data_IF_014979579796
#
_entry.id   IF_014979579796
#
_cell.length_a   1.000
_cell.length_b   1.000
_cell.length_c   1.000
_cell.angle_alpha   90.00
_cell.angle_beta   90.00
_cell.angle_gamma   90.00
#
_symmetry.space_group_name_H-M   'P 1'
#
loop_
_entity.id
_entity.type
_entity.pdbx_description
1 polymer ?
#
# COMPACT_ATOMS: atom_id res chain seq x y z
N UNK A 1 -6.66 18.62 -32.21
CA UNK A 1 -5.10 18.22 -33.50
C UNK A 1 -4.01 18.35 -32.69
N UNK A 2 -3.66 17.11 -31.73
CA UNK A 2 -2.38 17.06 -30.84
C UNK A 2 -1.25 16.25 -31.33
N UNK A 3 -0.10 17.70 -32.18
CA UNK A 3 1.06 17.92 -32.25
C UNK A 3 1.71 16.98 -31.27
N UNK A 4 1.82 16.01 -30.93
CA UNK A 4 2.41 14.63 -29.96
C UNK A 4 3.52 15.39 -30.44
N UNK A 5 4.65 15.43 -29.73
CA UNK A 5 6.45 15.34 -29.55
C UNK A 5 6.93 14.31 -29.70
N UNK A 6 7.22 14.14 -30.73
CA UNK A 6 8.36 12.48 -31.55
C UNK A 6 9.03 12.05 -30.64
N UNK A 7 9.69 12.92 -29.83
CA UNK A 7 10.30 12.46 -28.39
C UNK A 7 9.38 11.54 -27.32
N UNK A 8 8.52 12.40 -27.17
CA UNK A 8 7.72 12.02 -25.75
C UNK A 8 6.91 10.81 -26.27
N UNK A 9 6.33 10.29 -27.36
CA UNK A 9 5.97 9.34 -27.79
C UNK A 9 6.75 8.05 -27.80
N UNK A 10 7.69 8.32 -28.26
CA UNK A 10 8.77 7.14 -28.67
C UNK A 10 9.23 6.93 -27.37
N UNK A 11 9.91 7.48 -26.47
CA UNK A 11 10.66 7.73 -24.63
C UNK A 11 9.36 6.56 -24.11
N UNK A 12 7.74 7.08 -24.37
CA UNK A 12 6.32 6.26 -24.03
C UNK A 12 6.75 4.81 -24.29
N UNK A 13 6.35 4.92 -25.46
CA UNK A 13 6.04 2.90 -26.30
C UNK A 13 7.79 2.32 -25.51
N UNK A 14 8.74 3.30 -24.89
CA UNK A 14 9.80 1.99 -24.68
C UNK A 14 9.57 1.92 -23.16
N UNK A 15 8.91 2.64 -22.68
CA UNK A 15 8.84 2.42 -21.74
C UNK A 15 8.19 0.98 -20.93
N UNK A 16 6.80 1.12 -22.15
CA UNK A 16 5.38 0.36 -22.15
C UNK A 16 6.21 -0.93 -22.53
N UNK A 17 6.74 -0.85 -23.36
CA UNK A 17 7.53 -2.27 -23.95
C UNK A 17 8.37 -2.99 -22.75
N UNK A 18 9.68 -1.95 -22.23
CA UNK A 18 9.81 -2.86 -21.00
C UNK A 18 9.03 -3.13 -19.85
N UNK A 19 8.06 -2.57 -19.77
CA UNK A 19 6.51 -2.80 -18.38
C UNK A 19 5.74 -4.58 -19.21
N UNK A 20 5.69 -4.29 -20.31
CA UNK A 20 4.71 -5.60 -21.02
C UNK A 20 5.96 -6.69 -20.86
N UNK A 21 7.45 -6.45 -21.32
CA UNK A 21 8.16 -7.86 -21.29
C UNK A 21 8.38 -8.34 -19.65
N UNK A 22 8.18 -7.48 -19.06
CA UNK A 22 8.62 -7.87 -17.57
C UNK A 22 6.69 -8.54 -16.84
N UNK A 23 5.88 -8.03 -17.82
CA UNK A 23 4.36 -8.99 -17.30
C UNK A 23 4.91 -10.34 -17.98
N UNK A 24 4.96 -9.97 -19.17
CA UNK A 24 4.73 -11.78 -20.35
C UNK A 24 5.90 -12.77 -19.53
N UNK A 25 6.60 -12.32 -18.54
CA UNK A 25 7.69 -13.47 -17.89
C UNK A 25 6.84 -13.86 -15.98
N UNK A 26 6.50 -12.58 -16.02
CA UNK A 26 5.43 -12.98 -14.63
C UNK A 26 4.31 -13.77 -14.85
N UNK A 27 3.63 -13.29 -16.07
CA UNK A 27 2.80 -14.61 -16.77
C UNK A 27 3.52 -16.33 -16.93
N UNK A 28 4.56 -16.07 -17.53
CA UNK A 28 5.37 -17.19 -17.57
C UNK A 28 5.39 -18.10 -16.84
N UNK A 29 6.02 -17.71 -15.45
CA UNK A 29 6.88 -17.82 -14.09
C UNK A 29 5.18 -18.17 -13.61
N UNK A 30 4.27 -17.87 -13.74
CA UNK A 30 3.04 -17.90 -12.72
C UNK A 30 2.10 -19.23 -13.25
N UNK A 31 2.71 -19.65 -14.70
CA UNK A 31 1.66 -21.07 -15.07
C UNK A 31 2.01 -22.22 -13.63
N UNK A 32 3.10 -22.85 -13.75
CA UNK A 32 3.29 -23.91 -12.86
C UNK A 32 2.90 -24.02 -10.91
N UNK A 33 2.40 -22.32 -10.89
CA UNK A 33 1.42 -22.14 -9.62
C UNK A 33 0.43 -21.74 -9.86
N UNK A 34 -0.60 -21.96 -10.71
CA UNK A 34 -2.03 -21.70 -10.50
C UNK A 34 -2.25 -20.41 -11.20
N UNK A 35 -1.53 -19.64 -11.70
CA UNK A 35 -1.86 -18.37 -12.11
C UNK A 35 -0.96 -17.08 -10.63
N UNK A 36 -0.59 -17.52 -9.84
CA UNK A 36 -0.08 -17.28 -8.63
C UNK A 36 1.63 -16.86 -8.88
N UNK A 37 2.05 -15.68 -8.53
CA UNK A 37 3.09 -14.80 -9.17
C UNK A 37 4.43 -15.27 -7.94
N UNK A 38 5.28 -15.87 -8.09
CA UNK A 38 6.40 -15.93 -7.05
C UNK A 38 6.93 -14.68 -6.90
N UNK A 39 7.13 -14.66 -5.30
CA UNK A 39 7.64 -12.97 -4.91
C UNK A 39 9.26 -13.04 -4.87
N UNK A 40 9.64 -14.36 -4.77
CA UNK A 40 11.06 -14.02 -5.13
C UNK A 40 11.93 -14.66 -6.22
N UNK A 41 12.32 -14.52 -7.70
CA UNK A 41 12.87 -14.41 -8.51
C UNK A 41 14.14 -13.81 -9.02
N UNK A 42 14.67 -14.92 -9.61
CA UNK A 42 15.91 -14.79 -10.26
C UNK A 42 15.94 -14.15 -11.82
N UNK A 43 15.95 -13.20 -11.78
CA UNK A 43 16.27 -11.80 -13.40
C UNK A 43 17.07 -12.83 -14.03
N UNK A 44 17.83 -13.36 -14.03
CA UNK A 44 18.32 -14.19 -15.19
C UNK A 44 17.80 -15.05 -16.26
N UNK A 45 17.34 -16.37 -15.17
CA UNK A 45 16.88 -17.81 -15.57
C UNK A 45 14.93 -17.79 -15.11
N UNK A 46 14.45 -16.26 -14.83
CA UNK A 46 13.68 -16.24 -14.75
C UNK A 46 12.53 -17.44 -14.14
N UNK A 47 13.17 -18.17 -12.75
CA UNK A 47 12.38 -19.20 -11.96
C UNK A 47 12.48 -18.44 -10.29
N UNK A 48 11.54 -19.01 -9.40
CA UNK A 48 11.50 -18.48 -8.42
C UNK A 48 13.00 -18.90 -7.39
N UNK A 49 13.33 -18.33 -6.76
CA UNK A 49 14.88 -18.63 -5.73
C UNK A 49 14.13 -19.86 -5.08
N UNK A 50 14.74 -20.70 -4.53
CA UNK A 50 14.33 -22.02 -3.80
C UNK A 50 15.51 -21.40 -2.58
N UNK A 51 16.62 -20.30 -3.00
CA UNK A 51 17.56 -19.94 -1.40
C UNK A 51 17.24 -18.33 -1.60
N UNK A 52 16.74 -18.07 -0.13
CA UNK A 52 16.48 -16.65 0.18
C UNK A 52 17.68 -15.78 0.14
N UNK A 53 17.60 -15.11 -0.35
CA UNK A 53 18.63 -14.00 -0.51
C UNK A 53 18.81 -12.69 0.21
N UNK A 54 20.16 -12.68 0.82
CA UNK A 54 20.38 -11.64 2.17
C UNK A 54 19.60 -10.94 2.16
N UNK A 55 19.12 -10.53 3.31
CA UNK A 55 18.03 -9.21 3.26
C UNK A 55 18.76 -7.71 2.86
N UNK A 56 18.20 -6.89 2.46
CA UNK A 56 19.24 -5.53 2.46
C UNK A 56 19.08 -4.67 3.46
N UNK A 57 19.43 -3.66 3.43
CA UNK A 57 19.71 -2.61 4.83
C UNK A 57 18.30 -2.33 5.10
N UNK A 58 17.87 -2.69 6.58
CA UNK A 58 16.36 -2.65 7.09
C UNK A 58 15.79 -3.22 6.49
N UNK A 59 15.27 -4.61 5.72
CA UNK A 59 14.43 -5.52 5.67
C UNK A 59 14.47 -6.65 6.57
N UNK A 60 13.40 -7.05 7.27
CA UNK A 60 13.40 -7.88 7.89
C UNK A 60 12.89 -8.95 7.33
N UNK A 61 13.64 -10.54 7.81
CA UNK A 61 12.92 -11.55 6.73
C UNK A 61 11.84 -11.95 7.19
N UNK A 62 11.45 -11.67 8.41
CA UNK A 62 10.12 -12.35 9.26
C UNK A 62 9.03 -10.98 8.60
N UNK A 63 9.25 -10.69 6.91
CA UNK A 63 8.10 -9.80 6.61
C UNK A 63 8.10 -10.11 4.69
N UNK A 64 8.84 -11.42 4.35
CA UNK A 64 9.66 -12.07 3.26
C UNK A 64 8.53 -13.00 3.08
N UNK A 65 8.26 -12.98 1.63
CA UNK A 65 7.30 -14.10 1.17
C UNK A 65 8.16 -15.00 0.56
N UNK A 66 9.27 -15.69 0.95
CA UNK A 66 9.96 -16.74 0.11
C UNK A 66 9.19 -17.95 -0.02
N UNK A 67 9.39 -18.50 -1.38
CA UNK A 67 8.52 -19.87 -2.28
C UNK A 67 6.68 -19.32 -1.91
N UNK A 68 6.93 -18.18 -1.82
CA UNK A 68 5.09 -17.67 -1.37
C UNK A 68 4.97 -16.55 -2.76
N UNK A 69 3.53 -16.35 -2.42
CA UNK A 69 2.58 -15.22 -3.50
C UNK A 69 2.36 -14.32 -2.39
N UNK A 70 2.12 -13.40 -2.55
CA UNK A 70 1.48 -12.07 -1.58
C UNK A 70 0.35 -11.06 -2.34
N UNK A 71 -0.80 -11.35 -2.50
CA UNK A 71 -1.59 -10.49 -3.19
C UNK A 71 -1.45 -8.78 -3.12
N UNK A 72 -1.49 -8.75 -1.45
CA UNK A 72 -0.67 -7.19 -1.39
C UNK A 72 0.28 -6.78 -1.98
N UNK A 73 1.39 -7.22 -2.00
CA UNK A 73 2.24 -6.61 -2.77
C UNK A 73 2.37 -7.10 -4.68
N UNK A 74 1.39 -7.51 -5.02
CA UNK A 74 0.88 -7.64 -6.60
C UNK A 74 -0.20 -7.32 -6.52
N UNK A 75 -0.87 -6.48 -6.08
CA UNK A 75 -2.07 -5.78 -6.34
C UNK A 75 -1.90 -4.11 -7.45
N UNK A 76 -0.89 -3.56 -7.37
CA UNK A 76 -0.72 -2.87 -8.26
C UNK A 76 -0.05 -3.20 -9.57
N UNK A 77 0.70 -4.30 -9.91
CA UNK A 77 0.95 -4.85 -11.21
C UNK A 77 -0.28 -5.44 -11.68
N UNK A 78 -1.71 -5.95 -10.97
CA UNK A 78 -2.76 -6.88 -11.38
C UNK A 78 -3.39 -5.26 -11.88
N UNK A 79 -3.52 -3.68 -11.42
CA UNK A 79 -4.33 -2.94 -11.39
C UNK A 79 -3.22 -2.28 -12.95
N UNK A 80 -2.65 -3.05 -13.46
CA UNK A 80 -1.88 -2.01 -14.42
C UNK A 80 -1.78 -3.28 -15.20
N UNK A 81 -2.30 -4.85 -15.08
CA UNK A 81 -2.69 -5.93 -16.32
C UNK A 81 -3.72 -5.12 -16.65
N UNK A 82 -4.83 -5.11 -15.97
CA UNK A 82 -6.16 -4.57 -16.20
C UNK A 82 -6.38 -3.61 -17.30
N UNK A 83 -5.68 -2.08 -16.89
CA UNK A 83 -5.64 -1.37 -17.47
C UNK A 83 -4.93 -0.99 -18.87
N UNK A 84 -4.06 -2.07 -19.12
CA UNK A 84 -3.38 -2.33 -20.17
C UNK A 84 -4.32 -3.18 -21.64
N UNK A 85 -5.23 -3.92 -21.01
CA UNK A 85 -6.84 -4.41 -21.61
C UNK A 85 -6.21 -5.43 -22.65
N UNK A 86 -4.69 -6.09 -22.36
CA UNK A 86 -4.36 -6.63 -23.94
C UNK A 86 -5.15 -8.18 -22.94
N UNK A 87 -5.66 -9.02 -23.85
CA UNK A 87 -6.24 -10.15 -23.44
C UNK A 87 -5.46 -11.12 -22.73
N UNK A 88 -4.08 -11.59 -22.74
CA UNK A 88 -3.17 -12.37 -22.53
C UNK A 88 -3.16 -11.64 -20.55
N UNK A 89 -2.90 -10.58 -20.22
CA UNK A 89 -2.91 -9.90 -19.14
C UNK A 89 -3.99 -9.74 -18.31
N UNK A 90 -5.26 -9.57 -18.85
CA UNK A 90 -6.80 -9.73 -19.02
C UNK A 90 -6.80 -10.77 -18.06
N UNK A 91 -6.36 -11.78 -18.85
CA UNK A 91 -6.96 -13.58 -18.06
C UNK A 91 -6.03 -13.87 -17.23
N UNK A 92 -4.61 -13.51 -17.78
CA UNK A 92 -3.75 -13.99 -16.61
C UNK A 92 -3.98 -13.19 -14.43
N UNK A 93 -4.63 -12.03 -15.26
CA UNK A 93 -4.84 -11.29 -13.76
C UNK A 93 -5.85 -11.93 -12.93
N UNK A 94 -6.93 -12.27 -13.85
CA UNK A 94 -8.31 -13.28 -13.20
C UNK A 94 -8.12 -14.42 -12.92
N UNK A 95 -7.16 -14.77 -13.99
CA UNK A 95 -6.54 -16.31 -13.07
C UNK A 95 -5.65 -16.38 -11.51
N UNK A 96 -4.92 -15.53 -11.55
CA UNK A 96 -4.95 -15.02 -9.99
C UNK A 96 -5.56 -14.62 -9.00
N UNK A 97 -6.59 -13.72 -9.60
CA UNK A 97 -7.33 -13.67 -8.40
C UNK A 97 -8.27 -14.59 -8.22
N UNK A 98 -8.92 -15.26 -9.26
CA UNK A 98 -9.65 -16.58 -9.20
C UNK A 98 -8.79 -17.67 -8.10
N UNK A 99 -7.84 -17.63 -8.45
CA UNK A 99 -7.08 -18.83 -7.46
C UNK A 99 -6.93 -18.18 -6.05
N UNK A 100 -7.09 -16.85 -5.76
CA UNK A 100 -6.69 -16.29 -4.57
C UNK A 100 -7.91 -16.72 -3.90
N UNK A 101 -8.91 -15.99 -4.64
CA UNK A 101 -10.51 -16.11 -3.43
C UNK A 101 -10.86 -16.62 -3.61
N UNK A 102 -10.95 -18.23 -4.44
CA UNK A 102 -11.68 -19.86 -4.47
C UNK A 102 -10.40 -20.63 -3.66
N UNK A 103 -9.10 -20.48 -3.38
CA UNK A 103 -8.31 -21.54 -2.65
C UNK A 103 -7.54 -20.41 -1.30
N UNK A 104 -7.01 -19.59 -1.86
CA UNK A 104 -6.02 -19.63 -0.69
C UNK A 104 -6.70 -18.71 0.26
N UNK A 105 -8.28 -18.42 0.23
CA UNK A 105 -8.87 -17.78 1.15
C UNK A 105 -9.38 -18.49 2.22
N UNK A 106 -9.53 -19.84 1.68
CA UNK A 106 -10.11 -20.58 3.09
C UNK A 106 -9.34 -20.89 4.35
N UNK A 107 -9.17 -20.15 4.81
CA UNK A 107 -8.20 -20.18 6.28
C UNK A 107 -9.36 -20.04 7.73
N UNK A 108 -8.83 -20.63 8.60
CA UNK A 108 -9.79 -20.87 9.75
C UNK A 108 -10.51 -19.48 10.58
N UNK A 109 -9.63 -18.30 10.42
CA UNK A 109 -10.17 -17.45 10.76
C UNK A 109 -11.15 -16.88 9.49
N UNK A 110 -11.01 -16.62 8.57
CA UNK A 110 -11.57 -16.42 7.19
C UNK A 110 -10.65 -15.14 6.63
N UNK A 111 -9.41 -14.58 7.95
CA UNK A 111 -8.78 -13.68 7.40
C UNK A 111 -7.43 -14.13 6.18
N UNK A 112 -7.17 -13.14 5.24
CA UNK A 112 -6.42 -14.02 4.42
C UNK A 112 -5.27 -14.15 4.27
N UNK A 113 -4.41 -14.96 4.19
CA UNK A 113 -2.79 -15.49 4.10
C UNK A 113 -2.27 -14.02 3.14
N UNK A 114 -2.31 -13.01 3.22
CA UNK A 114 -1.18 -11.76 2.76
C UNK A 114 -1.19 -10.91 3.94
N UNK A 115 -0.30 -9.59 3.41
CA UNK A 115 -0.22 -8.68 3.97
C UNK A 115 1.16 -8.56 4.57
N UNK A 116 1.87 -8.04 5.94
CA UNK A 116 2.97 -8.28 6.17
C UNK A 116 3.62 -9.60 6.45
N UNK A 117 2.98 -10.05 7.52
CA UNK A 117 3.70 -11.19 8.22
C UNK A 117 3.38 -12.91 7.45
N UNK A 118 1.97 -12.80 6.58
CA UNK A 118 1.76 -13.93 6.06
C UNK A 118 1.67 -13.94 4.29
N UNK A 119 1.14 -14.87 4.17
CA UNK A 119 1.75 -15.22 2.13
C UNK A 119 0.99 -16.46 1.77
N UNK A 120 0.85 -17.15 0.84
CA UNK A 120 0.22 -18.17 0.11
C UNK A 120 1.79 -19.01 -0.43
N UNK A 121 1.49 -20.02 0.38
CA UNK A 121 3.03 -20.46 -0.16
C UNK A 121 3.28 -21.58 -1.14
N UNK A 122 3.48 -21.50 -2.17
CA UNK A 122 3.13 -22.18 -3.54
C UNK A 122 4.13 -23.11 -3.79
N UNK A 123 4.88 -23.94 -2.74
CA UNK A 123 5.70 -25.37 -2.83
C UNK A 123 4.31 -26.22 -1.90
N UNK A 124 4.47 -25.82 -0.52
CA UNK A 124 3.32 -26.44 0.01
C UNK A 124 1.67 -25.87 0.63
N UNK A 125 1.58 -25.65 -0.95
CA UNK A 125 0.10 -24.85 -1.13
C UNK A 125 -0.75 -24.83 0.14
N UNK A 126 -0.58 -23.68 1.05
CA UNK A 126 -0.96 -23.55 1.79
C UNK A 126 -0.44 -22.21 2.91
N UNK A 127 -1.06 -21.33 3.61
CA UNK A 127 -0.79 -20.14 4.50
C UNK A 127 0.36 -20.26 5.11
N UNK A 128 1.06 -19.65 4.42
CA UNK A 128 2.70 -19.04 4.77
C UNK A 128 3.21 -18.48 5.97
N UNK A 129 4.23 -18.49 7.32
CA UNK A 129 4.45 -17.56 7.74
C UNK A 129 6.01 -17.36 7.92
N UNK A 130 5.60 -15.81 7.78
CA UNK A 130 6.83 -15.42 7.06
C UNK A 130 7.81 -15.07 8.46
N UNK A 131 7.17 -15.09 9.85
CA UNK A 131 8.20 -14.87 10.69
C UNK A 131 9.03 -16.61 10.85
N UNK A 132 8.58 -17.42 9.81
CA UNK A 132 9.47 -18.72 10.03
C UNK A 132 11.13 -18.65 9.25
N UNK A 133 11.09 -17.54 8.59
CA UNK A 133 12.17 -16.81 7.78
C UNK A 133 13.19 -16.39 8.80
N UNK A 134 12.42 -15.71 9.90
CA UNK A 134 13.48 -15.09 10.95
C UNK A 134 14.53 -15.80 11.73
N UNK A 135 14.30 -17.24 11.43
CA UNK A 135 15.29 -18.09 12.40
C UNK A 135 15.09 -18.69 14.10
N UNK A 136 13.36 -17.37 14.45
CA UNK A 136 13.10 -17.35 15.88
C UNK A 136 13.20 -18.88 16.42
N UNK A 137 13.91 -18.79 18.10
CA UNK A 137 13.84 -20.02 18.56
C UNK A 137 12.30 -20.85 18.26
N UNK A 138 11.08 -20.14 18.33
CA UNK A 138 9.74 -20.30 18.57
C UNK A 138 9.23 -19.51 17.42
N UNK A 139 8.21 -20.17 16.60
CA UNK A 139 7.56 -20.04 15.86
C UNK A 139 6.29 -19.07 16.11
N UNK A 140 6.09 -17.75 16.25
CA UNK A 140 4.81 -16.97 16.25
C UNK A 140 3.95 -17.71 15.52
N UNK A 141 2.50 -17.29 16.06
CA UNK A 141 1.74 -18.02 14.95
C UNK A 141 1.49 -17.40 13.69
N UNK A 142 0.96 -18.08 13.03
CA UNK A 142 0.49 -17.31 11.17
C UNK A 142 -0.34 -16.10 11.69
N UNK A 143 0.09 -14.80 11.08
CA UNK A 143 -0.43 -13.60 11.60
C UNK A 143 -0.40 -12.71 10.15
N UNK A 144 -1.72 -12.73 10.37
CA UNK A 144 -2.41 -11.04 9.61
C UNK A 144 -2.03 -9.96 10.18
N UNK A 145 -1.54 -9.03 9.06
CA UNK A 145 -1.07 -7.58 9.77
C UNK A 145 -1.69 -7.21 8.21
N UNK A 146 -2.53 -6.16 7.86
CA UNK A 146 -3.06 -4.86 7.25
C UNK A 146 -1.60 -3.81 6.73
N UNK A 147 -1.06 -4.70 5.58
CA UNK A 147 0.26 -3.98 5.12
C UNK A 147 -0.09 -2.59 4.47
N UNK A 148 -1.56 -2.57 4.07
CA UNK A 148 -1.33 -1.68 2.78
C UNK A 148 -3.06 -1.84 2.98
N UNK A 149 -3.52 -0.39 2.31
CA UNK A 149 -5.26 -0.20 2.20
C UNK A 149 -5.21 -1.64 0.80
N UNK A 150 -6.68 -2.17 0.62
CA UNK A 150 -7.41 -2.93 -0.05
C UNK A 150 -7.83 -1.80 -1.31
N UNK A 151 -7.71 -1.32 -2.53
CA UNK A 151 -8.20 -0.88 -3.38
C UNK A 151 -9.67 -1.19 -3.38
N UNK A 152 -10.69 -0.59 -4.08
CA UNK A 152 -12.02 -0.86 -4.09
C UNK A 152 -12.55 -1.82 -5.08
N UNK A 153 -11.70 -1.48 -6.22
CA UNK A 153 -11.46 -3.07 -7.41
C UNK A 153 -11.45 -3.75 -7.29
N UNK A 154 -10.14 -4.08 -6.10
CA UNK A 154 -9.89 -5.34 -5.64
C UNK A 154 -11.04 -6.53 -4.84
N UNK A 155 -11.69 -5.38 -3.59
CA UNK A 155 -12.44 -6.05 -2.99
C UNK A 155 -13.82 -6.17 -4.39
N UNK A 156 -14.36 -5.43 -5.31
CA UNK A 156 -15.31 -5.74 -6.26
C UNK A 156 -14.84 -7.24 -7.15
N UNK A 157 -14.09 -6.89 -7.42
CA UNK A 157 -13.13 -8.43 -8.13
C UNK A 157 -13.09 -9.92 -6.86
N UNK A 158 -12.80 -9.53 -6.25
CA UNK A 158 -13.06 -10.98 -5.11
C UNK A 158 -14.13 -11.25 -4.51
N UNK A 159 -15.43 -9.88 -4.60
CA UNK A 159 -16.86 -10.49 -4.30
C UNK A 159 -17.50 -10.84 -5.48
N UNK A 160 -17.27 -10.79 -6.88
CA UNK A 160 -17.95 -10.96 -8.16
C UNK A 160 -17.53 -12.11 -8.12
N UNK A 161 -15.98 -12.90 -7.93
CA UNK A 161 -15.51 -14.14 -7.89
C UNK A 161 -15.94 -15.19 -6.74
N UNK A 162 -16.20 -14.75 -5.37
CA UNK A 162 -16.05 -15.60 -4.14
C UNK A 162 -16.85 -14.86 -3.27
N UNK A 163 -17.90 -14.19 -3.35
CA UNK A 163 -18.55 -13.37 -2.29
C UNK A 163 -18.26 -13.79 -0.55
N UNK A 164 -18.44 -15.12 -0.07
CA UNK A 164 -18.26 -15.50 0.98
C UNK A 164 -16.99 -15.63 0.97
N UNK A 165 -15.42 -15.21 0.45
CA UNK A 165 -14.42 -14.59 1.05
C UNK A 165 -14.36 -13.61 1.79
N UNK A 166 -15.04 -12.21 1.19
CA UNK A 166 -14.86 -11.62 1.62
C UNK A 166 -16.04 -10.97 2.86
N UNK A 167 -16.64 -11.50 2.77
CA UNK A 167 -17.84 -12.03 4.06
C UNK A 167 -16.98 -12.57 4.90
N UNK A 168 -16.20 -13.57 4.70
CA UNK A 168 -15.47 -14.35 5.95
C UNK A 168 -14.50 -13.45 6.35
N UNK A 169 -13.65 -12.89 5.47
CA UNK A 169 -12.52 -11.91 6.04
C UNK A 169 -12.90 -10.39 6.82
N UNK A 170 -14.11 -10.19 6.55
CA UNK A 170 -15.08 -9.45 7.43
C UNK A 170 -15.30 -9.39 8.79
N UNK A 171 -15.51 -11.15 9.11
CA UNK A 171 -15.84 -11.76 9.88
C UNK A 171 -14.71 -12.07 11.17
N UNK A 172 -13.76 -12.14 10.48
CA UNK A 172 -12.19 -12.63 10.65
C UNK A 172 -11.52 -11.17 11.17
N UNK A 173 -12.34 -10.18 10.67
CA UNK A 173 -11.44 -8.75 11.53
C UNK A 173 -11.42 -8.51 12.79
N UNK A 174 -12.81 -9.40 13.54
CA UNK A 174 -12.94 -8.99 14.89
C UNK A 174 -11.43 -9.75 15.97
N UNK A 175 -11.14 -10.97 15.29
CA UNK A 175 -10.10 -11.51 15.74
C UNK A 175 -8.91 -10.24 15.75
N UNK A 176 -8.72 -8.78 15.31
CA UNK A 176 -7.92 -7.72 15.82
C UNK A 176 -8.41 -7.41 16.95
N UNK A 177 -9.65 -7.33 17.33
CA UNK A 177 -9.89 -7.23 18.93
C UNK A 177 -9.49 -7.67 19.99
N UNK A 178 -8.48 -7.19 21.18
CA UNK A 178 -7.95 -7.71 22.38
C UNK A 178 -8.94 -7.06 23.59
N UNK A 179 -9.08 -8.76 24.29
CA UNK A 179 -9.87 -8.81 25.37
C UNK A 179 -9.25 -8.28 26.70
N UNK A 180 -9.02 -7.08 26.83
CA UNK A 180 -8.67 -5.87 27.81
C UNK A 180 -9.67 -4.52 28.21
N UNK A 181 -9.82 -4.36 29.39
CA UNK A 181 -10.58 -3.75 29.27
C UNK A 181 -9.22 -2.20 29.89
N UNK A 182 -9.29 -0.96 29.06
CA UNK A 182 -10.34 -0.83 28.22
C UNK A 182 -10.39 -1.53 27.00
N UNK A 183 -10.92 -1.59 25.91
CA UNK A 183 -10.97 -2.65 24.57
C UNK A 183 -10.20 -1.86 24.10
N UNK A 184 -8.77 -2.67 23.27
CA UNK A 184 -7.48 -2.32 22.45
C UNK A 184 -7.98 -3.00 21.28
N UNK A 185 -7.39 -2.67 20.29
CA UNK A 185 -7.63 -3.54 19.19
C UNK A 185 -5.83 -3.52 18.96
N UNK A 186 -5.20 -4.48 18.01
CA UNK A 186 -4.05 -4.39 17.30
C UNK A 186 -3.46 -5.07 16.27
N UNK A 187 -2.81 -4.62 15.49
CA UNK A 187 -2.58 -5.09 13.81
C UNK A 187 -2.53 -6.15 13.55
N UNK A 188 -2.43 -7.04 14.68
CA UNK A 188 -1.91 -8.47 14.19
C UNK A 188 -3.32 -9.59 14.76
N UNK A 189 -3.54 -10.26 13.99
CA UNK A 189 -4.63 -11.53 14.11
C UNK A 189 -4.07 -12.75 13.59
N UNK A 190 -4.54 -13.87 14.45
CA UNK A 190 -4.32 -15.19 13.61
C UNK A 190 -5.28 -15.57 12.82
N UNK A 191 -4.15 -16.39 11.70
CA UNK A 191 -5.47 -16.83 10.49
C UNK A 191 -5.63 -18.12 10.67
N UNK A 192 -4.89 -18.51 11.18
CA UNK A 192 -5.38 -20.67 11.95
C UNK A 192 -5.81 -20.69 13.16
N UNK A 193 -6.65 -19.43 13.91
CA UNK A 193 -7.25 -19.94 14.87
C UNK A 193 -8.56 -18.28 14.76
N UNK A 194 -9.34 -18.48 15.42
CA UNK A 194 -9.99 -17.62 15.83
C UNK A 194 -10.48 -17.04 17.19
N UNK A 195 -9.38 -17.09 18.15
CA UNK A 195 -8.90 -16.36 19.34
C UNK A 195 -8.21 -15.38 19.15
N UNK A 196 -8.92 -14.02 19.89
CA UNK A 196 -8.04 -12.98 20.29
C UNK A 196 -7.07 -13.29 20.71
N UNK A 197 -5.92 -11.80 20.17
CA UNK A 197 -4.34 -12.13 20.88
C UNK A 197 -4.81 -11.75 22.53
N UNK A 198 -3.90 -12.66 23.30
CA UNK A 198 -4.14 -11.61 24.38
C UNK A 198 -3.52 -10.62 24.96
N UNK A 199 -3.43 -9.93 25.93
CA UNK A 199 -3.08 -8.53 26.04
C UNK A 199 -1.13 -8.08 26.14
N UNK A 200 -1.01 -7.57 24.74
CA UNK A 200 0.58 -7.16 24.96
C UNK A 200 0.82 -6.17 25.87
N UNK A 201 2.43 -6.52 25.70
CA UNK A 201 3.17 -5.11 26.51
C UNK A 201 3.19 -3.96 25.76
N UNK A 202 2.30 -3.40 24.81
CA UNK A 202 1.87 -2.32 24.03
C UNK A 202 0.69 -2.79 23.49
N UNK A 203 0.09 -1.94 22.56
CA UNK A 203 -1.34 -1.99 22.08
C UNK A 203 -0.97 -2.36 20.25
N UNK A 204 0.23 -1.82 20.02
CA UNK A 204 0.40 -1.83 18.63
C UNK A 204 -0.86 -1.49 17.25
N UNK A 205 -1.97 -0.77 18.10
CA UNK A 205 -2.95 -0.64 17.45
C UNK A 205 -2.88 0.64 16.65
N UNK A 206 -2.15 0.74 15.73
CA UNK A 206 -1.87 2.04 14.66
C UNK A 206 -3.28 2.89 14.00
N UNK A 207 -3.68 4.21 14.23
CA UNK A 207 -4.45 4.97 13.77
C UNK A 207 -4.84 4.29 11.84
N UNK A 208 -3.60 4.27 11.19
CA UNK A 208 -4.29 3.95 9.85
C UNK A 208 -5.02 2.42 9.63
N UNK A 209 -4.81 1.21 10.15
CA UNK A 209 -5.41 0.06 10.24
C UNK A 209 -6.59 0.03 10.78
N UNK A 210 -7.31 1.11 12.21
CA UNK A 210 -8.69 1.17 11.86
C UNK A 210 -9.19 1.98 11.03
N UNK A 211 -8.53 3.01 9.87
CA UNK A 211 -9.41 3.11 8.98
C UNK A 211 -9.40 1.83 7.57
N UNK A 212 -8.40 1.07 7.71
CA UNK A 212 -8.18 -0.07 6.87
C UNK A 212 -9.79 -0.60 7.24
N UNK A 213 -9.84 -1.33 8.49
CA UNK A 213 -10.92 -2.39 8.95
C UNK A 213 -12.33 -1.64 8.56
N UNK A 214 -12.14 -0.26 8.37
CA UNK A 214 -13.32 0.31 8.87
C UNK A 214 -13.91 0.51 7.30
N UNK A 215 -12.83 0.57 6.21
CA UNK A 215 -13.03 0.43 4.86
C UNK A 215 -13.30 -1.06 4.12
N UNK A 216 -12.91 -1.86 5.06
CA UNK A 216 -13.33 -3.37 4.76
C UNK A 216 -15.00 -3.88 5.39
N UNK A 217 -14.89 -3.61 6.47
CA UNK A 217 -15.93 -3.72 7.20
C UNK A 217 -17.31 -3.00 6.29
N UNK A 218 -16.64 -1.56 5.78
CA UNK A 218 -17.77 -0.59 4.89
C UNK A 218 -18.37 -1.41 3.78
N UNK A 219 -17.52 -2.07 2.90
CA UNK A 219 -17.61 -2.43 1.83
C UNK A 219 -19.08 -4.37 1.84
N UNK A 220 -18.05 -4.87 3.45
CA UNK A 220 -19.08 -6.32 3.50
C UNK A 220 -20.31 -5.70 4.26
N UNK A 221 -20.40 -5.07 4.61
CA UNK A 221 -21.75 -4.19 5.30
C UNK A 221 -22.41 -3.65 4.03
N UNK A 222 -21.97 -2.86 3.12
CA UNK A 222 -23.07 -2.69 1.84
C UNK A 222 -23.33 -3.90 1.45
N UNK A 223 -22.67 -4.76 0.62
CA UNK A 223 -22.79 -6.15 0.20
C UNK A 223 -24.46 -6.59 0.88
N UNK A 224 -24.17 -6.89 2.12
CA UNK A 224 -24.99 -7.47 3.28
C UNK A 224 -26.22 -7.27 4.03
N UNK A 225 -25.99 -6.24 4.87
CA UNK A 225 -26.77 -5.13 5.40
C UNK A 225 -26.17 -5.74 6.58
N UNK A 226 -25.47 -6.77 7.17
CA UNK A 226 -25.12 -7.31 8.13
C UNK A 226 -24.88 -5.80 9.47
N UNK A 227 -25.52 -6.63 10.22
CA UNK A 227 -25.33 -5.19 11.93
C UNK A 227 -24.48 -5.64 12.81
N UNK A 228 -23.97 -6.63 12.97
CA UNK A 228 -22.66 -6.75 13.55
C UNK A 228 -21.46 -6.02 12.66
N UNK A 229 -20.88 -6.21 11.25
CA UNK A 229 -20.35 -5.27 10.87
C UNK A 229 -20.99 -4.01 11.01
N UNK A 230 -22.22 -3.55 10.78
CA UNK A 230 -22.23 -2.04 11.46
C UNK A 230 -21.73 -1.70 12.54
N UNK A 231 -21.66 -2.49 13.81
CA UNK A 231 -21.44 -2.44 15.12
C UNK A 231 -19.66 -2.37 14.86
N UNK A 232 -19.12 -3.25 14.65
CA UNK A 232 -17.54 -3.30 14.34
C UNK A 232 -16.93 -2.01 13.78
N UNK A 233 -17.65 -1.20 12.49
CA UNK A 233 -17.48 0.23 12.03
C UNK A 233 -17.48 0.81 12.95
N UNK A 234 -18.88 1.12 13.85
CA UNK A 234 -18.81 2.47 15.03
C UNK A 234 -17.66 1.77 15.88
N UNK A 235 -17.35 0.78 16.57
CA UNK A 235 -16.51 0.69 17.56
C UNK A 235 -14.87 0.90 16.87
N UNK A 236 -14.77 0.69 15.90
CA UNK A 236 -13.23 1.06 15.33
C UNK A 236 -13.30 3.23 14.89
N UNK A 237 -14.50 2.88 14.43
CA UNK A 237 -14.31 4.50 14.46
C UNK A 237 -14.71 5.66 15.44
N UNK A 238 -15.02 4.87 16.43
CA UNK A 238 -14.88 5.55 18.39
C UNK A 238 -13.90 5.29 18.77
N UNK A 239 -13.25 4.31 18.69
CA UNK A 239 -11.81 3.61 19.28
C UNK A 239 -10.61 4.84 19.48
N UNK A 240 -10.83 5.62 18.03
CA UNK A 240 -9.52 6.68 17.86
C UNK A 240 -10.00 7.98 18.10
N UNK A 241 -11.13 8.47 17.93
CA UNK A 241 -12.05 9.60 18.21
C UNK A 241 -12.00 9.62 19.66
N UNK A 242 -12.28 9.14 20.58
CA UNK A 242 -12.07 9.37 22.16
C UNK A 242 -10.33 9.71 22.64
N UNK A 243 -9.25 8.95 21.86
CA UNK A 243 -8.32 8.69 21.69
C UNK A 243 -7.36 10.58 21.50
N UNK A 244 -8.67 10.64 20.38
CA UNK A 244 -7.34 11.85 19.66
C UNK A 244 -6.86 13.36 20.49
N UNK A 245 -5.57 13.79 20.27
CA UNK A 245 -5.24 14.86 20.38
C UNK A 245 -5.96 16.15 20.52
N UNK A 246 -5.71 17.07 21.37
CA UNK A 246 -6.37 18.64 21.57
C UNK A 246 -6.06 19.13 20.11
N UNK A 247 -5.44 18.78 18.86
CA UNK A 247 -4.85 19.40 18.03
C UNK A 247 -5.72 18.47 16.60
N UNK A 248 -6.53 17.25 17.17
CA UNK A 248 -6.84 16.89 16.34
C UNK A 248 -6.15 15.51 15.66
N UNK A 249 -4.44 15.51 15.85
CA UNK A 249 -3.65 14.46 15.76
C UNK A 249 -4.49 13.57 16.57
N UNK A 250 -3.68 11.85 16.23
CA UNK A 250 -3.54 10.78 16.79
C UNK A 250 -2.09 10.63 17.77
N UNK A 251 -2.02 9.63 18.62
CA UNK A 251 -0.43 9.23 18.92
C UNK A 251 -0.88 7.88 17.64
N UNK A 252 0.71 7.84 17.54
CA UNK A 252 1.26 6.11 16.60
C UNK A 252 0.65 4.90 17.33
N UNK A 253 0.20 5.31 18.46
CA UNK A 253 0.39 3.82 19.41
C UNK A 253 -0.76 4.20 20.58
N UNK A 254 -1.65 3.27 20.90
CA UNK A 254 -2.53 4.52 21.97
C UNK A 254 -2.02 3.90 23.46
N UNK A 255 -0.87 3.29 23.18
CA UNK A 255 -0.24 2.42 24.73
C UNK A 255 1.24 1.95 24.49
N UNK A 256 2.05 2.94 24.81
CA UNK A 256 3.31 2.07 24.29
C UNK A 256 3.92 2.64 25.81
N UNK A 257 4.98 1.67 26.14
CA UNK A 257 5.87 2.03 27.21
C UNK A 257 6.87 3.30 27.41
N UNK A 258 6.86 3.74 28.40
CA UNK A 258 7.79 4.63 28.29
C UNK A 258 9.77 4.61 28.19
N UNK A 259 10.08 5.05 27.15
CA UNK A 259 11.32 5.27 26.47
C UNK A 259 11.61 4.52 25.24
N UNK A 260 10.10 3.82 25.11
CA UNK A 260 10.38 3.17 23.87
C UNK A 260 10.12 4.42 22.64
N UNK A 261 10.41 3.97 21.64
CA UNK A 261 10.00 4.72 19.96
C UNK A 261 9.21 5.57 19.97
N UNK A 262 7.61 4.97 20.20
CA UNK A 262 6.43 5.79 19.83
C UNK A 262 5.83 6.63 21.14
N UNK A 263 6.79 6.57 22.48
CA UNK A 263 6.10 7.02 23.80
C UNK A 263 5.61 8.74 23.32
N UNK A 264 4.36 8.74 23.32
CA UNK A 264 4.15 10.33 23.05
C UNK A 264 4.54 10.38 21.79
N UNK A 265 4.65 9.91 21.10
CA UNK A 265 5.02 10.38 19.41
C UNK A 265 3.68 10.36 18.65
N UNK A 266 3.52 11.52 18.26
CA UNK A 266 2.08 12.09 17.50
C UNK A 266 2.51 11.14 15.89
N UNK A 267 1.45 10.46 15.36
CA UNK A 267 0.89 9.79 14.23
C UNK A 267 0.84 10.45 12.95
N UNK A 268 1.65 11.26 12.43
CA UNK A 268 0.95 12.12 11.55
C UNK A 268 0.36 12.02 10.23
N UNK A 269 0.80 10.91 9.61
CA UNK A 269 0.95 10.00 8.45
C UNK A 269 -0.37 9.47 8.96
N UNK A 270 -0.06 8.64 9.87
CA UNK A 270 -0.99 8.00 9.98
C UNK A 270 -2.24 8.30 10.45
N UNK A 271 -2.42 9.37 11.22
CA UNK A 271 -3.89 10.43 11.36
C UNK A 271 -4.39 10.47 9.90
N UNK A 272 -3.63 11.14 9.33
CA UNK A 272 -4.15 12.14 7.41
C UNK A 272 -4.41 10.23 6.72
N UNK A 273 -3.75 9.03 6.93
CA UNK A 273 -4.23 7.60 6.13
C UNK A 273 -6.01 7.49 7.32
N UNK A 274 -6.07 7.48 8.60
CA UNK A 274 -6.97 7.41 9.05
C UNK A 274 -8.17 8.33 8.40
N UNK A 275 -7.95 9.33 8.56
CA UNK A 275 -8.94 10.29 7.59
C UNK A 275 -9.08 10.09 6.63
N UNK A 276 -8.52 9.98 5.97
CA UNK A 276 -8.79 9.48 3.84
C UNK A 276 -9.61 8.24 4.47
N UNK A 277 -9.22 7.30 5.16
CA UNK A 277 -10.06 5.64 5.23
C UNK A 277 -11.65 6.09 5.02
N UNK A 278 -11.86 7.60 5.97
CA UNK A 278 -13.17 7.47 6.58
C UNK A 278 -13.74 8.60 5.15
N UNK A 279 -13.21 8.97 4.85
CA UNK A 279 -13.67 9.99 3.30
C UNK A 279 -14.45 8.66 2.53
N UNK A 280 -13.41 8.15 2.17
CA UNK A 280 -14.14 6.94 1.26
C UNK A 280 -14.65 5.78 1.74
N UNK A 281 -15.04 5.50 3.04
CA UNK A 281 -15.96 4.78 3.54
C UNK A 281 -16.71 5.50 4.02
N UNK A 282 -16.99 6.91 4.20
CA UNK A 282 -18.40 7.52 4.06
C UNK A 282 -18.75 7.66 2.54
N UNK A 283 -18.27 7.76 1.54
CA UNK A 283 -19.10 8.06 -0.04
C UNK A 283 -19.27 6.51 -0.18
N UNK A 284 -18.63 5.24 -0.22
CA UNK A 284 -19.35 3.84 0.30
C UNK A 284 -20.44 3.50 0.92
N UNK A 285 -20.37 4.02 2.51
CA UNK A 285 -22.03 3.71 2.79
C UNK A 285 -22.80 4.67 2.68
N UNK A 286 -22.65 6.18 2.23
CA UNK A 286 -24.11 7.26 2.36
C UNK A 286 -25.54 6.89 2.05
N UNK A 287 -25.74 5.81 1.26
CA UNK A 287 -26.93 5.34 0.90
C UNK A 287 -27.57 4.37 2.01
N UNK A 288 -26.58 3.77 2.50
CA UNK A 288 -27.12 3.02 3.16
C UNK A 288 -27.23 3.70 4.69
N UNK A 289 -26.47 4.03 5.39
CA UNK A 289 -25.84 4.84 6.52
C UNK A 289 -25.72 6.36 6.28
N UNK A 290 -26.69 7.48 6.04
CA UNK A 290 -25.93 8.39 5.79
C UNK A 290 -25.71 9.27 6.90
N UNK A 291 -26.18 9.15 8.17
CA UNK A 291 -26.00 9.87 9.81
C UNK A 291 -24.36 9.30 9.99
N UNK A 292 -23.88 7.95 9.53
CA UNK A 292 -22.84 7.53 10.07
C UNK A 292 -21.68 8.01 8.82
N UNK A 293 -21.97 8.07 7.32
CA UNK A 293 -20.82 8.78 6.63
C UNK A 293 -21.05 10.48 6.78
N UNK A 294 -21.85 10.89 7.61
CA UNK A 294 -21.54 12.80 7.52
C UNK A 294 -21.36 12.66 9.00
N UNK A 295 -21.15 11.35 10.06
CA UNK A 295 -19.78 11.44 11.22
C UNK A 295 -18.84 11.03 10.30
N UNK A 296 -18.41 9.98 9.93
CA UNK A 296 -17.31 10.10 9.34
C UNK A 296 -16.71 11.12 8.38
N UNK A 297 -17.33 11.55 7.36
CA UNK A 297 -16.62 13.16 6.90
C UNK A 297 -16.34 14.18 8.05
N UNK A 298 -17.29 14.17 9.17
CA UNK A 298 -16.85 15.54 10.14
C UNK A 298 -15.86 14.96 10.88
N UNK A 299 -15.55 13.73 11.16
CA UNK A 299 -14.06 13.34 11.88
C UNK A 299 -12.85 13.04 11.33
N UNK A 300 -13.24 12.90 9.69
CA UNK A 300 -11.95 13.27 8.85
C UNK A 300 -11.64 14.53 8.70
N UNK A 301 -12.26 15.33 9.11
CA UNK A 301 -12.00 16.83 8.86
C UNK A 301 -11.23 17.48 10.05
N UNK A 302 -11.68 16.81 10.98
CA UNK A 302 -10.52 17.29 12.23
C UNK A 302 -9.60 16.37 12.19
N UNK A 303 -9.36 15.55 11.31
CA UNK A 303 -7.94 14.39 11.26
C UNK A 303 -7.02 15.26 10.64
N UNK A 304 -7.53 15.55 9.36
CA UNK A 304 -7.00 16.68 8.36
C UNK A 304 -6.28 17.76 9.07
N UNK A 305 -7.14 18.79 9.87
CA UNK A 305 -6.67 19.39 10.44
C UNK A 305 -5.60 19.32 11.31
N UNK A 306 -5.61 18.27 12.03
CA UNK A 306 -4.49 17.95 12.59
C UNK A 306 -3.50 17.46 11.74
N UNK A 307 -3.32 17.02 10.76
CA UNK A 307 -1.89 16.46 10.04
C UNK A 307 -1.47 18.06 9.83
N UNK A 308 -2.37 19.56 9.13
CA UNK A 308 -1.61 20.60 8.88
C UNK A 308 -1.20 21.63 9.67
N UNK A 309 -1.97 20.88 11.06
CA UNK A 309 -1.05 21.47 12.57
C UNK A 309 0.19 20.78 13.01
N UNK A 310 0.64 19.57 11.95
CA UNK A 310 1.77 19.09 12.17
C UNK A 310 3.02 20.61 11.54
N UNK A 311 4.20 20.27 11.92
CA UNK A 311 5.72 21.40 11.77
C UNK A 311 6.09 20.93 10.33
N UNK A 312 5.32 20.80 9.45
CA UNK A 312 5.75 20.98 7.91
C UNK A 312 5.99 22.45 7.78
N UNK A 313 7.07 22.18 6.92
CA UNK A 313 7.63 23.44 6.47
C UNK A 313 7.82 23.20 5.10
N UNK A 314 6.90 23.56 4.11
CA UNK A 314 6.52 23.06 2.48
C UNK A 314 7.58 24.09 1.62
N UNK A 315 7.89 25.28 2.02
CA UNK A 315 8.99 25.74 1.87
C UNK A 315 11.08 25.63 1.52
N UNK A 316 10.72 24.81 2.28
CA UNK A 316 12.09 24.33 3.08
C UNK A 316 12.16 22.60 2.44
N UNK A 317 11.17 21.77 2.41
CA UNK A 317 10.94 20.71 1.94
C UNK A 317 10.80 19.61 3.29
N UNK A 318 10.44 20.24 4.28
CA UNK A 318 10.27 19.55 5.55
C UNK A 318 8.91 19.17 5.57
N UNK A 319 8.72 17.60 5.60
CA UNK A 319 7.14 16.62 5.13
C UNK A 319 7.89 15.98 6.86
N UNK A 320 6.68 16.11 7.71
CA UNK A 320 6.75 15.49 8.93
C UNK A 320 6.34 14.22 8.99
N UNK A 321 6.68 13.32 9.01
CA UNK A 321 5.82 11.61 8.92
C UNK A 321 5.42 11.68 10.64
N UNK A 322 6.00 12.23 11.74
CA UNK A 322 5.89 12.61 12.69
C UNK A 322 6.33 13.01 13.95
N UNK A 323 6.10 13.37 15.82
CA UNK A 323 7.09 13.76 16.62
C UNK A 323 6.39 13.63 17.99
N UNK A 324 7.34 14.30 18.60
CA UNK A 324 7.37 14.36 19.91
C UNK A 324 7.02 15.50 20.28
N UNK A 325 5.79 16.30 21.07
CA UNK A 325 6.13 17.27 21.70
C UNK A 325 7.30 17.72 22.55
N UNK A 326 7.81 18.81 22.55
CA UNK A 326 9.19 19.67 23.35
C UNK A 326 10.14 18.41 23.18
N UNK A 327 10.64 17.72 22.35
CA UNK A 327 11.78 16.92 21.84
C UNK A 327 12.10 17.56 20.69
N UNK A 328 13.17 17.41 20.34
CA UNK A 328 13.74 17.18 19.17
C UNK A 328 13.58 16.45 17.98
N UNK A 329 12.83 15.06 18.68
CA UNK A 329 12.39 14.16 18.17
C UNK A 329 11.45 13.79 17.02
N UNK A 330 11.93 14.74 15.60
CA UNK A 330 10.66 14.85 14.66
C UNK A 330 11.28 13.85 13.93
N UNK A 331 10.54 13.17 13.48
CA UNK A 331 10.64 11.79 11.99
C UNK A 331 10.30 12.54 10.83
N UNK A 332 11.24 12.66 10.01
CA UNK A 332 11.03 13.17 8.65
C UNK A 332 10.89 12.38 7.50
N UNK A 333 10.14 12.32 6.59
CA UNK A 333 9.97 11.96 5.21
C UNK A 333 11.39 12.01 4.27
N UNK A 334 11.74 11.15 3.90
CA UNK A 334 13.31 11.09 2.61
C UNK A 334 12.38 11.42 1.79
N UNK A 335 13.05 11.94 0.52
CA UNK A 335 13.04 12.71 -0.60
C UNK A 335 13.92 11.40 -1.56
N UNK A 336 12.90 10.15 -2.29
CA UNK A 336 14.25 8.72 -2.15
C UNK A 336 14.61 8.21 -1.03
N UNK A 337 15.47 7.21 -1.23
CA UNK A 337 16.14 6.48 -0.11
C UNK A 337 15.31 6.00 0.91
N UNK A 338 13.97 5.88 0.86
CA UNK A 338 13.29 4.67 1.83
C UNK A 338 13.76 3.46 2.38
N UNK A 339 14.74 3.00 3.32
CA UNK A 339 15.09 2.00 4.39
C UNK A 339 13.73 1.51 4.58
N UNK A 340 13.60 0.24 4.43
CA UNK A 340 12.26 -1.05 5.02
C UNK A 340 12.21 -0.27 6.19
N UNK A 341 10.98 0.49 6.40
CA UNK A 341 10.51 0.71 7.60
C UNK A 341 10.51 2.53 7.85
N UNK A 342 10.66 3.15 6.37
CA UNK A 342 10.78 4.59 6.81
C UNK A 342 9.79 5.03 5.43
N UNK A 343 9.31 5.66 5.89
CA UNK A 343 8.16 6.49 5.01
C UNK A 343 8.79 7.58 4.15
N UNK A 344 8.92 7.15 2.66
CA UNK A 344 9.30 8.57 1.70
C UNK A 344 7.82 9.46 1.46
N UNK A 345 8.43 10.90 1.07
CA UNK A 345 7.44 11.83 0.99
C UNK A 345 6.13 11.43 -0.13
N UNK A 346 6.70 11.02 -1.27
CA UNK A 346 5.44 10.50 -2.20
C UNK A 346 4.86 9.55 -1.53
N UNK A 347 4.65 8.62 -0.50
CA UNK A 347 3.35 7.96 0.09
C UNK A 347 2.48 8.87 0.86
N UNK A 348 2.86 9.73 1.03
CA UNK A 348 2.53 10.91 1.95
C UNK A 348 2.13 12.12 1.11
N UNK A 349 2.62 12.21 0.18
CA UNK A 349 1.96 13.14 -1.10
C UNK A 349 0.66 12.60 -2.07
N UNK A 350 0.89 11.51 -2.20
CA UNK A 350 -0.20 10.30 -2.90
C UNK A 350 -1.22 10.23 -2.00
N UNK A 351 -1.55 10.05 -0.63
CA UNK A 351 -2.56 10.05 0.08
C UNK A 351 -3.45 11.28 0.64
N UNK A 352 -2.28 12.60 -0.15
CA UNK A 352 -2.67 13.64 0.16
C UNK A 352 -3.57 13.90 -1.54
N UNK A 353 -3.30 13.32 -2.23
CA UNK A 353 -3.84 13.18 -3.51
C UNK A 353 -4.74 12.42 -3.38
N UNK A 354 -4.99 11.48 -3.28
CA UNK A 354 -5.82 10.54 -2.94
C UNK A 354 -7.39 11.38 -1.95
N UNK A 355 -6.64 11.93 -1.05
CA UNK A 355 -7.67 12.62 0.09
C UNK A 355 -8.04 14.15 -0.68
N UNK A 356 -7.73 15.17 -1.52
CA UNK A 356 -7.96 16.09 -2.35
C UNK A 356 -9.42 15.75 -3.35
N UNK A 357 -8.99 14.49 -3.96
CA UNK A 357 -9.58 14.45 -5.05
C UNK A 357 -11.20 13.65 -4.18
N UNK A 358 -11.60 13.95 -2.83
CA UNK A 358 -12.75 13.93 -2.24
C UNK A 358 -12.95 14.87 -1.81
N UNK A 359 -11.70 15.42 -0.79
CA UNK A 359 -12.26 16.84 0.09
C UNK A 359 -12.21 18.17 -0.93
N UNK A 360 -11.58 17.98 -1.87
CA UNK A 360 -11.20 19.31 -2.08
C UNK A 360 -10.45 20.15 -1.69
N UNK A 361 -9.82 20.02 -0.27
CA UNK A 361 -8.66 20.82 0.02
C UNK A 361 -8.04 21.04 -0.45
N UNK A 362 -7.41 22.16 -0.85
CA UNK A 362 -6.11 22.57 -1.87
C UNK A 362 -4.93 22.70 -0.81
N UNK A 363 -4.98 22.71 0.28
CA UNK A 363 -4.08 22.45 1.34
C UNK A 363 -3.32 20.99 1.02
N UNK A 364 -3.84 19.97 0.78
CA UNK A 364 -3.17 18.55 0.55
C UNK A 364 -2.70 18.46 -0.81
N UNK A 365 -3.11 19.14 -2.28
CA UNK A 365 -2.54 19.80 -3.24
C UNK A 365 -0.97 20.27 -3.59
N UNK A 366 -0.81 21.36 -2.63
CA UNK A 366 0.12 22.12 -2.31
C UNK A 366 1.20 20.77 -1.23
N UNK A 367 0.98 20.83 -0.65
CA UNK A 367 2.07 19.40 0.11
C UNK A 367 2.47 18.88 -1.29
N UNK A 368 1.20 17.66 -1.69
CA UNK A 368 1.90 17.21 -3.14
C UNK A 368 2.72 17.68 -3.71
N UNK A 369 2.21 18.90 -4.37
CA UNK A 369 3.39 19.93 -5.41
C UNK A 369 4.41 20.04 -5.22
N UNK A 370 4.61 20.63 -3.45
CA UNK A 370 6.05 20.78 -2.73
C UNK A 370 6.84 19.14 -2.64
N UNK A 371 6.25 18.06 -2.33
CA UNK A 371 7.02 16.63 -2.72
C UNK A 371 7.10 16.94 -3.85
N UNK A 372 6.60 16.61 -4.80
CA UNK A 372 6.68 16.61 -6.33
C UNK A 372 7.68 17.67 -6.96
N UNK A 373 7.84 18.46 -6.24
CA UNK A 373 9.13 19.61 -7.11
C UNK A 373 10.67 19.08 -6.28
N UNK A 374 10.82 18.11 -5.38
CA UNK A 374 11.33 17.80 -4.51
C UNK A 374 12.19 16.41 -5.22
N UNK A 375 11.11 15.72 -6.02
CA UNK A 375 11.16 14.07 -6.59
C UNK A 375 11.93 14.43 -8.45
N UNK A 376 11.27 15.74 -8.42
CA UNK A 376 11.63 16.43 -9.90
C UNK A 376 13.31 17.14 -9.40
N UNK A 377 13.98 17.38 -8.56
CA UNK A 377 14.73 18.34 -8.75
C UNK A 377 16.04 17.64 -7.75
N UNK A 378 15.68 16.54 -6.82
CA UNK A 378 16.84 15.82 -6.21
C UNK A 378 17.18 14.29 -6.45
N UNK A 379 18.49 14.16 -6.68
CA UNK A 379 19.32 13.14 -7.15
C UNK A 379 18.99 12.09 -6.17
N UNK A 380 18.26 10.77 -7.25
CA UNK A 380 18.42 9.54 -6.85
C UNK A 380 19.66 9.12 -5.97
N UNK A 381 18.99 8.23 -4.63
CA UNK A 381 19.96 7.79 -3.45
C UNK A 381 20.92 6.65 -4.34
N UNK A 382 22.12 6.96 -4.37
CA UNK A 382 22.96 5.63 -4.54
C UNK A 382 23.40 4.73 -3.71
N UNK A 383 23.95 5.17 -2.98
CA UNK A 383 24.90 5.16 -1.71
C UNK A 383 23.69 4.05 -0.36
N UNK A 384 22.24 3.66 -1.08
CA UNK A 384 21.73 2.74 -0.46
C UNK A 384 21.12 1.67 -1.33
N UNK A 385 20.20 0.77 -0.88
CA UNK A 385 19.20 0.25 -1.67
C UNK A 385 18.06 0.60 -1.34
N UNK A 386 17.67 1.10 -2.50
CA UNK A 386 16.05 1.95 -2.23
C UNK A 386 15.20 0.56 -2.87
N UNK A 387 14.13 0.57 -2.45
CA UNK A 387 13.42 -0.35 -2.79
C UNK A 387 12.26 0.43 -3.45
N UNK A 388 12.15 -0.57 -4.52
CA UNK A 388 11.23 -0.51 -6.24
C UNK A 388 10.06 0.42 -5.86
N UNK A 389 9.11 0.18 -5.09
CA UNK A 389 8.36 0.70 -4.19
C UNK A 389 8.36 2.24 -3.78
N UNK A 390 9.37 2.56 -3.33
CA UNK A 390 10.09 4.10 -3.09
C UNK A 390 10.14 4.29 -4.86
N UNK A 391 10.84 4.46 -5.85
CA UNK A 391 10.91 4.51 -6.85
C UNK A 391 9.69 4.66 -7.84
N UNK A 392 8.83 3.75 -7.32
CA UNK A 392 7.27 3.45 -8.30
C UNK A 392 6.28 4.74 -7.71
N UNK A 393 6.49 4.72 -6.46
CA UNK A 393 5.09 5.88 -5.91
C UNK A 393 5.74 7.52 -6.08
N UNK A 394 7.11 7.68 -5.82
CA UNK A 394 7.81 8.85 -6.83
C UNK A 394 7.56 8.90 -8.27
N UNK A 395 7.12 8.15 -9.08
CA UNK A 395 6.58 8.27 -10.38
C UNK A 395 5.16 8.32 -10.03
N UNK A 396 4.43 7.94 -9.44
CA UNK A 396 2.99 7.58 -9.47
C UNK A 396 3.03 8.76 -8.78
N UNK A 397 3.34 9.45 -8.05
CA UNK A 397 3.43 11.00 -7.60
C UNK A 397 3.07 11.74 -8.95
N UNK A 398 4.35 12.01 -9.25
CA UNK A 398 4.44 12.87 -11.07
C UNK A 398 3.58 12.76 -11.85
N UNK A 399 3.12 11.28 -11.69
CA UNK A 399 1.80 11.14 -13.01
C UNK A 399 0.46 11.97 -12.78
N UNK A 400 0.00 11.61 -11.31
CA UNK A 400 -0.89 12.06 -10.24
C UNK A 400 -0.59 13.99 -10.30
N UNK A 401 0.25 14.38 -10.24
CA UNK A 401 -0.03 15.67 -10.12
C UNK A 401 -0.10 16.16 -11.56
N UNK A 402 0.41 15.40 -13.13
CA UNK A 402 0.02 15.76 -14.37
C UNK A 402 -1.71 15.84 -14.58
N UNK A 403 -2.26 14.53 -13.96
CA UNK A 403 -3.18 13.99 -13.88
C UNK A 403 -4.13 15.21 -13.50
N UNK A 404 -3.92 16.05 -12.20
CA UNK A 404 -4.77 16.90 -11.50
C UNK A 404 -4.49 18.46 -11.96
N UNK A 405 -3.12 18.76 -12.01
CA UNK A 405 -2.93 19.88 -12.78
C UNK A 405 -2.81 19.90 -14.31
N UNK A 406 -2.53 19.36 -15.10
CA UNK A 406 -2.66 19.44 -16.56
C UNK A 406 -0.85 19.60 -16.95
N UNK A 407 -0.09 20.15 -15.93
CA UNK A 407 0.90 20.89 -16.02
C UNK A 407 2.42 19.56 -16.37
N UNK A 408 2.83 20.30 -17.79
CA UNK A 408 3.79 19.37 -18.99
C UNK A 408 4.55 18.92 -17.69
N UNK A 409 5.39 20.09 -16.93
CA UNK A 409 6.53 19.69 -16.07
C UNK A 409 6.62 18.54 -15.33
N UNK A 410 4.90 17.86 -14.91
CA UNK A 410 4.87 16.84 -14.18
C UNK A 410 5.43 15.49 -15.35
N UNK A 411 4.78 15.75 -16.19
CA UNK A 411 4.71 14.20 -16.98
C UNK A 411 6.15 14.44 -17.69
N UNK A 412 6.64 15.57 -18.53
CA UNK A 412 8.17 15.43 -18.66
C UNK A 412 8.95 15.16 -17.90
N UNK A 413 9.19 15.64 -16.44
CA UNK A 413 10.07 15.94 -15.17
C UNK A 413 9.43 13.94 -15.04
N UNK A 414 8.42 13.25 -14.86
CA UNK A 414 8.51 12.32 -14.70
C UNK A 414 8.95 11.21 -15.74
N UNK A 415 9.10 11.74 -16.92
CA UNK A 415 9.80 10.77 -17.59
C UNK A 415 10.66 10.78 -18.08
N UNK A 416 11.73 11.94 -17.88
CA UNK A 416 12.98 11.99 -17.55
C UNK A 416 13.45 11.11 -16.15
N UNK A 417 12.39 10.86 -15.40
CA UNK A 417 13.47 10.42 -14.14
C UNK A 417 13.12 8.72 -14.55
N UNK A 418 11.71 8.29 -15.28
CA UNK A 418 11.44 7.01 -15.77
C UNK A 418 12.69 6.27 -15.98
N UNK A 419 13.89 7.31 -17.05
CA UNK A 419 14.62 7.01 -17.64
C UNK A 419 15.90 6.33 -16.72
N UNK A 420 16.29 7.56 -15.70
CA UNK A 420 17.29 7.09 -14.89
C UNK A 420 17.09 5.78 -14.05
N UNK A 421 15.74 5.81 -13.52
CA UNK A 421 15.20 4.49 -12.68
C UNK A 421 15.01 3.15 -13.00
N UNK A 422 14.64 3.38 -14.71
CA UNK A 422 14.91 2.13 -15.70
C UNK A 422 15.96 1.95 -15.59
N UNK A 423 17.42 2.55 -15.76
CA UNK A 423 18.50 1.60 -16.09
C UNK A 423 19.26 0.95 -14.31
N UNK A 424 18.12 2.03 -13.04
CA UNK A 424 18.71 1.32 -12.21
C UNK A 424 18.38 0.28 -12.03
N UNK A 425 17.10 -0.21 -11.88
CA UNK A 425 16.08 -1.21 -11.50
C UNK A 425 16.20 -1.97 -12.90
N UNK A 426 16.22 -2.20 -13.80
CA UNK A 426 16.16 -3.35 -15.01
C UNK A 426 17.73 -3.15 -15.13
N UNK A 427 18.72 -2.09 -15.67
CA UNK A 427 19.46 -2.73 -16.60
C UNK A 427 19.68 -3.28 -17.71
N UNK A 428 20.31 -4.39 -17.97
CA UNK A 428 20.55 -5.19 -19.41
C UNK A 428 19.11 -6.33 -18.94
N UNK A 429 18.48 -6.63 -17.54
CA UNK A 429 17.29 -7.65 -17.72
C UNK A 429 16.42 -6.85 -18.02
N UNK A 430 14.72 -7.59 -17.91
CA UNK A 430 13.86 -7.63 -18.67
C UNK A 430 12.73 -7.55 -16.77
N UNK A 431 13.10 -8.02 -16.12
CA UNK A 431 12.86 -7.51 -14.85
C UNK A 431 13.26 -6.89 -14.29
N UNK A 432 13.01 -6.12 -13.55
CA UNK A 432 13.20 -5.08 -12.33
C UNK A 432 14.00 -5.87 -11.33
N UNK A 433 14.70 -5.14 -10.48
CA UNK A 433 15.13 -5.91 -9.08
C UNK A 433 14.08 -5.26 -8.00
N UNK A 434 13.88 -5.99 -6.99
CA UNK A 434 13.23 -5.33 -5.40
C UNK A 434 13.51 -4.17 -5.27
N UNK A 435 14.97 -3.81 -5.19
CA UNK A 435 15.47 -2.78 -4.79
C UNK A 435 16.92 -1.83 -5.90
N UNK A 436 17.17 -0.90 -5.78
CA UNK A 436 18.63 -0.36 -6.50
C UNK A 436 19.57 -1.58 -6.48
N UNK A 437 20.58 -1.60 -7.22
CA UNK A 437 21.56 -2.28 -6.75
C UNK A 437 21.85 -3.96 -6.39
N UNK A 438 20.61 -4.91 -6.48
CA UNK A 438 20.44 -6.11 -6.08
C UNK A 438 19.90 -6.60 -7.08
N UNK A 439 19.92 -8.09 -7.14
CA UNK A 439 20.38 -8.98 -8.51
C UNK A 439 18.74 -9.84 -8.65
N UNK A 440 17.91 -9.73 -7.98
CA UNK A 440 16.65 -10.53 -7.41
C UNK A 440 15.59 -9.41 -7.69
N UNK A 441 14.35 -10.04 -8.12
CA UNK A 441 13.15 -9.32 -7.79
C UNK A 441 12.55 -9.92 -6.79
N UNK A 442 12.31 -9.12 -6.05
CA UNK A 442 10.86 -9.39 -5.03
C UNK A 442 10.07 -8.63 -4.46
N UNK A 443 8.74 -9.08 -4.87
CA UNK A 443 7.71 -8.55 -4.85
C UNK A 443 7.15 -7.64 -3.27
N UNK A 444 7.54 -8.20 -2.23
CA UNK A 444 7.43 -6.91 -1.08
C UNK A 444 8.31 -5.94 -0.92
N UNK A 445 9.54 -5.29 -1.96
CA UNK A 445 10.27 -4.37 -2.05
C UNK A 445 9.55 -3.80 -3.14
N UNK A 446 8.30 -4.28 -3.87
CA UNK A 446 6.97 -3.04 -4.44
C UNK A 446 7.78 -2.95 -6.05
N UNK A 447 8.59 -3.58 -6.71
CA UNK A 447 8.47 -3.81 -8.23
C UNK A 447 7.67 -3.64 -8.81
N UNK A 448 6.07 -3.70 -8.53
CA UNK A 448 4.82 -3.65 -8.87
C UNK A 448 4.13 -2.18 -9.17
N UNK A 449 4.70 -1.55 -8.01
CA UNK A 449 4.75 0.03 -7.84
C UNK A 449 5.62 0.74 -9.06
N UNK A 450 6.37 0.09 -9.11
CA UNK A 450 7.44 0.39 -9.84
C UNK A 450 6.80 0.47 -11.59
N UNK A 451 6.69 -0.25 -11.88
CA UNK A 451 5.90 -1.24 -13.04
C UNK A 451 4.62 -0.33 -13.42
N UNK A 452 3.60 -0.36 -12.05
CA UNK A 452 2.53 0.63 -12.45
C UNK A 452 2.91 2.31 -12.79
N UNK A 453 4.05 2.64 -11.88
CA UNK A 453 4.30 4.40 -11.91
C UNK A 453 4.89 4.07 -13.59
N UNK A 454 5.82 3.75 -14.14
CA UNK A 454 6.13 3.67 -15.53
C UNK A 454 5.04 3.66 -16.76
N UNK A 455 4.43 2.49 -16.69
CA UNK A 455 3.11 1.87 -17.12
C UNK A 455 2.37 3.69 -17.34
N UNK A 456 1.96 4.09 -16.52
CA UNK A 456 1.34 5.21 -15.76
C UNK A 456 1.67 6.64 -16.49
N UNK A 457 2.71 7.02 -16.38
CA UNK A 457 3.29 7.51 -17.37
C UNK A 457 3.33 7.77 -18.49
N UNK A 458 3.64 6.14 -19.10
CA UNK A 458 3.95 6.31 -20.58
C UNK A 458 2.42 6.26 -21.16
N UNK A 459 1.64 5.93 -20.84
CA UNK A 459 0.08 6.04 -20.69
C UNK A 459 -0.40 7.47 -21.07
N UNK A 460 0.12 8.15 -20.07
CA UNK A 460 -0.27 9.65 -20.17
C UNK A 460 0.30 10.46 -21.46
N UNK A 461 1.29 9.89 -21.17
CA UNK A 461 2.06 10.68 -22.63
C UNK A 461 1.63 10.26 -24.24
N UNK A 462 0.77 9.17 -23.80
CA UNK A 462 0.11 8.65 -25.49
C UNK A 462 -1.27 9.04 -24.92
N UNK A 463 -2.06 9.28 -24.40
CA UNK A 463 -3.68 9.79 -24.07
C UNK A 463 -3.60 10.77 -23.42
N UNK A 464 -2.57 11.22 -22.59
CA UNK A 464 -3.09 12.42 -21.79
C UNK A 464 -3.53 12.49 -20.74
N UNK A 465 -4.72 13.34 -20.52
CA UNK A 465 -5.80 13.11 -19.19
C UNK A 465 -6.53 11.82 -19.44
N UNK A 466 -7.09 11.32 -20.49
CA UNK A 466 -7.77 10.16 -21.17
C UNK A 466 -6.88 8.99 -20.99
N UNK A 467 -6.10 9.08 -19.69
CA UNK A 467 -5.03 7.78 -19.39
C UNK A 467 -6.12 6.55 -19.02
N UNK A 468 -5.84 5.30 -19.49
CA UNK A 468 -6.65 4.23 -18.54
C UNK A 468 -6.33 3.48 -17.54
N UNK A 469 -5.02 3.94 -17.12
CA UNK A 469 -4.08 3.53 -15.68
C UNK A 469 -4.27 4.96 -14.76
N UNK A 470 -5.59 4.62 -13.89
CA UNK A 470 -5.37 5.10 -12.66
C UNK A 470 -4.30 5.40 -11.75
N UNK A 471 -4.23 6.06 -10.38
CA UNK A 471 -3.13 5.78 -9.58
C UNK A 471 -3.83 4.86 -8.51
N UNK A 472 -2.89 4.86 -8.20
CA UNK A 472 -2.67 3.56 -6.69
C UNK A 472 -2.27 4.27 -5.04
N UNK A 473 -2.98 4.12 -4.63
CA UNK A 473 -2.84 5.26 -2.99
C UNK A 473 -3.20 3.77 -2.20
N UNK A 474 -2.70 2.82 -2.32
CA UNK A 474 -2.23 1.72 -1.26
C UNK A 474 -1.36 1.57 -0.68
N UNK A 475 -0.27 1.96 -1.19
CA UNK A 475 0.76 2.62 -0.15
C UNK A 475 1.13 3.27 0.71
N UNK A 476 -0.24 3.66 1.49
CA UNK A 476 -0.47 3.96 2.65
C UNK A 476 0.10 3.47 3.82
#
# INVERSE_FOLDING_TARGET
MAGGRPHVSRQASSLLNRVSRALDILVEISEPFDGLFPSIINRRSHAMLTELPAAIGGQRDGDRAHLGSNLIHDEALLQTMYALDVPGYVTAADRYLDRFATHCTDTVSGLFPWGEHAYWHLVDDRPGNSYGLAGRSSLPALTHDHLRATPLWLWEKLHGIHPGCVERFAEGLDNHWVDIEPIEYIRHANIDGVERNPAGGRSCDFPRHSGFYIWDLSFAYVGTGRCDFLQQIRDFLDYWWSRRLPDGLCFTESRVPEGEMFWDHRGVTQTLSLATSLLESADLIDDAQPGLAAEMRSRAAVYTDGFFAAPHDLAKARFVLGYRPDSDNISMMTVWGSVYGKTPASYTAGLCLCHYRISQDTRLLEFAEAAGRCYLNEPFARDINVPGMDAGMGLGLLADLYDITGEDRWLEGGLRRAEEIVSLYFGDRALPSGASGIAWYESQMGPSFLLHGLARLALQALHGVDCPLGANYTGR
#
